data_IF_641151643163
#
_entry.id   IF_641151643163
#
_cell.length_a   1.000
_cell.length_b   1.000
_cell.length_c   1.000
_cell.angle_alpha   90.00
_cell.angle_beta   90.00
_cell.angle_gamma   90.00
#
_symmetry.space_group_name_H-M   'P 1'
#
loop_
_entity.id
_entity.type
_entity.pdbx_description
1 polymer ?
#
# COMPACT_ATOMS: atom_id res chain seq x y z
N UNK A 1 -7.78 3.97 -20.38
CA UNK A 1 -8.46 3.21 -19.21
C UNK A 1 -8.50 1.73 -18.73
N UNK A 2 -9.17 0.95 -20.39
CA UNK A 2 -9.65 -0.33 -20.81
C UNK A 2 -8.74 -0.71 -22.09
N UNK A 3 -9.01 -2.06 -22.58
CA UNK A 3 -8.31 -2.95 -23.63
C UNK A 3 -10.05 -3.11 -24.70
N UNK A 4 -9.80 -2.80 -25.92
CA UNK A 4 -10.64 -3.72 -26.98
C UNK A 4 -10.32 -4.64 -26.87
N UNK A 5 -9.27 -5.40 -26.63
CA UNK A 5 -8.59 -6.75 -26.86
C UNK A 5 -7.71 -7.03 -26.11
N UNK A 6 -7.44 -8.78 -26.79
CA UNK A 6 -6.04 -8.77 -25.25
C UNK A 6 -4.50 -8.35 -26.29
N UNK A 7 -4.12 -7.39 -25.36
CA UNK A 7 -3.24 -6.43 -26.54
C UNK A 7 -2.16 -6.30 -24.96
N UNK A 8 -1.25 -5.61 -25.55
CA UNK A 8 -0.50 -4.89 -25.01
C UNK A 8 -0.39 -3.75 -24.98
N UNK A 9 -1.01 -2.95 -23.83
CA UNK A 9 -1.29 -1.41 -23.65
C UNK A 9 -0.88 -0.96 -22.42
N UNK A 10 -1.38 0.39 -22.38
CA UNK A 10 -1.69 1.56 -20.95
C UNK A 10 -2.90 1.08 -20.91
N UNK A 11 -3.82 0.40 -20.76
CA UNK A 11 -4.55 0.18 -19.74
C UNK A 11 -4.35 -0.39 -18.32
N UNK A 12 -5.34 0.18 -17.88
CA UNK A 12 -5.17 -0.04 -16.03
C UNK A 12 -6.26 -1.39 -16.03
N UNK A 13 -7.34 -1.57 -16.75
CA UNK A 13 -7.98 -2.84 -16.75
C UNK A 13 -8.09 -3.17 -18.06
N UNK A 14 -7.49 -4.43 -18.25
CA UNK A 14 -7.41 -5.56 -19.89
C UNK A 14 -8.96 -5.84 -20.03
N UNK A 15 -8.41 -6.40 -20.62
CA UNK A 15 -10.04 -7.23 -22.15
C UNK A 15 -10.86 -7.76 -21.57
N UNK A 16 -10.35 -8.83 -20.54
CA UNK A 16 -11.42 -9.46 -19.55
C UNK A 16 -11.70 -8.89 -18.60
N UNK A 17 -11.52 -7.98 -17.88
CA UNK A 17 -11.57 -7.17 -16.83
C UNK A 17 -11.06 -7.00 -15.88
N UNK A 18 -10.07 -7.90 -15.56
CA UNK A 18 -8.54 -8.47 -14.48
C UNK A 18 -8.23 -6.58 -14.36
N UNK A 19 -8.19 -5.88 -12.91
CA UNK A 19 -7.48 -5.19 -12.86
C UNK A 19 -5.90 -5.72 -12.42
N UNK A 20 -5.05 -4.80 -13.51
CA UNK A 20 -3.84 -4.60 -13.35
C UNK A 20 -3.33 -3.37 -11.87
N UNK A 21 -2.11 -3.44 -11.34
CA UNK A 21 -2.02 -2.94 -10.41
C UNK A 21 -1.95 -1.41 -10.98
N UNK A 22 -1.65 -0.86 -12.07
CA UNK A 22 -1.81 0.73 -12.09
C UNK A 22 -3.61 1.02 -11.57
N UNK A 23 -5.09 0.00 -11.56
CA UNK A 23 -5.95 0.49 -11.70
C UNK A 23 -6.38 0.77 -9.56
N UNK A 24 -5.47 -0.29 -9.14
CA UNK A 24 -5.03 0.00 -8.01
C UNK A 24 -4.63 0.66 -7.01
N UNK A 25 -3.07 1.20 -8.21
CA UNK A 25 -2.72 2.91 -7.66
C UNK A 25 -3.51 3.65 -7.64
N UNK A 26 -4.31 3.77 -9.22
CA UNK A 26 -5.43 4.84 -9.46
C UNK A 26 -6.49 4.55 -8.27
N UNK A 27 -7.03 3.71 -7.87
CA UNK A 27 -7.92 3.91 -6.73
C UNK A 27 -7.27 4.43 -5.25
N UNK A 28 -5.60 4.31 -5.31
CA UNK A 28 -5.58 5.06 -3.37
C UNK A 28 -4.94 6.07 -4.02
N UNK A 29 -4.20 6.87 -4.90
CA UNK A 29 -4.25 8.29 -5.28
C UNK A 29 -5.24 9.25 -5.42
N UNK A 30 -6.21 8.74 -6.12
CA UNK A 30 -7.72 9.55 -5.78
C UNK A 30 -8.28 9.44 -4.90
N UNK A 31 -7.82 8.90 -3.49
CA UNK A 31 -8.51 8.57 -2.16
C UNK A 31 -8.70 10.05 -1.97
N UNK A 32 -10.32 10.88 -1.49
CA UNK A 32 -10.48 12.36 -0.83
C UNK A 32 -9.88 12.99 -0.33
N UNK A 33 -8.97 11.94 0.70
CA UNK A 33 -7.58 12.96 1.60
C UNK A 33 -6.52 11.92 1.33
N UNK A 34 -5.37 12.17 0.66
CA UNK A 34 -3.97 11.64 0.25
C UNK A 34 -3.22 12.31 1.20
N UNK A 35 -2.13 11.16 2.11
CA UNK A 35 -1.07 11.64 2.33
C UNK A 35 -0.15 11.38 0.88
N UNK A 36 1.07 13.04 0.37
CA UNK A 36 1.97 12.51 -0.41
C UNK A 36 3.02 12.83 -0.31
N UNK A 37 3.99 11.45 0.41
CA UNK A 37 5.41 11.78 0.42
C UNK A 37 6.16 12.10 -0.83
N UNK A 38 6.58 12.91 -0.98
CA UNK A 38 7.64 13.10 -2.28
C UNK A 38 8.87 13.88 -1.52
N UNK A 39 9.86 13.61 -2.17
CA UNK A 39 11.37 13.72 -2.57
C UNK A 39 11.66 15.03 -3.42
N UNK A 40 11.91 15.91 -2.98
CA UNK A 40 12.48 16.84 -3.77
C UNK A 40 13.80 17.29 -3.03
N UNK A 41 14.75 17.63 -4.46
CA UNK A 41 16.20 17.59 -3.68
C UNK A 41 16.84 16.53 -2.47
N UNK A 42 17.37 17.18 -2.13
CA UNK A 42 17.76 16.24 -0.26
C UNK A 42 16.38 16.30 0.63
N UNK A 43 15.53 16.55 0.29
CA UNK A 43 14.18 16.50 1.15
C UNK A 43 13.06 15.65 0.82
N UNK A 44 12.75 15.50 1.84
CA UNK A 44 11.37 14.53 1.96
C UNK A 44 9.75 15.64 2.24
N UNK A 45 9.24 15.99 1.43
CA UNK A 45 8.21 16.67 1.94
C UNK A 45 7.13 16.38 2.11
N UNK A 46 6.30 16.22 3.06
CA UNK A 46 5.00 15.57 3.15
C UNK A 46 3.80 16.29 2.96
N UNK A 47 2.94 16.32 1.90
CA UNK A 47 1.51 17.24 1.69
C UNK A 47 0.52 16.13 2.19
N UNK A 48 -0.84 16.78 2.52
CA UNK A 48 -1.83 16.10 2.81
C UNK A 48 -2.42 17.31 1.77
N UNK A 49 -3.17 16.23 0.77
CA UNK A 49 -3.95 16.71 -0.24
C UNK A 49 -5.47 16.36 0.27
N UNK A 50 -6.09 17.12 -0.28
CA UNK A 50 -7.87 17.06 0.19
C UNK A 50 -9.14 17.60 -0.77
N UNK A 51 -9.63 16.71 -1.46
CA UNK A 51 -10.51 16.82 -2.33
C UNK A 51 -12.07 16.94 -1.45
N UNK A 52 -11.79 16.74 -0.38
CA UNK A 52 -13.18 17.23 0.40
C UNK A 52 -13.72 18.55 0.17
N UNK A 53 -15.46 18.78 0.27
CA UNK A 53 -15.88 20.09 0.14
C UNK A 53 -15.59 20.66 1.49
N UNK A 54 -15.71 19.68 2.78
CA UNK A 54 -15.39 20.65 4.34
C UNK A 54 -13.49 20.42 4.45
N UNK A 55 -13.34 21.76 5.02
CA UNK A 55 -12.21 21.48 5.75
C UNK A 55 -12.23 20.51 6.81
N UNK A 56 -11.51 19.80 6.93
CA UNK A 56 -10.77 18.94 7.98
C UNK A 56 -10.00 19.41 9.39
N UNK A 57 -10.11 20.00 10.77
CA UNK A 57 -9.40 20.59 11.57
C UNK A 57 -8.89 18.87 12.34
N UNK A 58 -8.25 19.40 13.36
CA UNK A 58 -7.56 18.97 14.81
C UNK A 58 -7.33 17.28 14.27
N UNK A 59 -6.42 17.11 13.22
CA UNK A 59 -6.09 15.94 12.33
C UNK A 59 -4.15 15.61 13.13
N UNK A 60 -4.11 14.27 13.37
CA UNK A 60 -2.73 14.18 13.69
C UNK A 60 -1.89 13.22 13.02
N UNK A 61 -1.09 13.57 12.20
CA UNK A 61 -0.23 13.06 11.30
C UNK A 61 0.82 12.48 12.17
N UNK A 62 1.13 10.96 12.43
CA UNK A 62 1.90 9.90 12.76
C UNK A 62 2.65 8.87 11.88
N UNK A 63 4.34 9.49 11.55
CA UNK A 63 5.16 9.37 10.89
C UNK A 63 6.34 8.14 11.55
N UNK A 64 5.67 6.88 11.59
CA UNK A 64 7.00 6.10 12.08
C UNK A 64 7.84 5.28 10.43
N UNK A 65 9.15 4.86 11.09
CA UNK A 65 10.04 4.22 10.20
C UNK A 65 10.41 2.82 11.08
N UNK A 66 10.16 2.04 10.38
CA UNK A 66 10.53 0.55 10.54
C UNK A 66 10.79 0.13 9.37
N UNK A 67 12.08 -1.26 10.01
CA UNK A 67 12.96 -1.76 9.12
C UNK A 67 11.77 -2.81 8.12
N UNK A 68 12.69 -4.06 7.63
CA UNK A 68 11.79 -4.49 6.82
C UNK A 68 11.58 -5.82 7.72
N UNK A 69 12.25 -5.59 8.73
CA UNK A 69 11.94 -7.23 9.96
C UNK A 69 10.61 -6.64 10.92
N UNK A 70 10.54 -5.46 10.94
CA UNK A 70 9.40 -4.83 12.32
C UNK A 70 10.22 -4.09 12.96
N UNK A 71 11.29 -4.06 13.28
CA UNK A 71 11.70 -3.24 14.47
C UNK A 71 11.79 -1.37 14.00
N UNK A 72 11.07 -1.15 14.86
CA UNK A 72 10.89 0.53 14.84
C UNK A 72 12.32 1.11 15.18
N UNK A 73 12.48 2.08 13.80
CA UNK A 73 13.72 2.88 14.31
C UNK A 73 13.27 4.57 14.70
N UNK A 74 13.96 4.34 16.07
CA UNK A 74 13.90 5.55 16.37
C UNK A 74 12.42 6.18 17.54
N UNK A 75 12.32 7.75 17.68
CA UNK A 75 10.65 7.69 18.10
C UNK A 75 9.46 8.28 16.65
N UNK A 76 8.56 7.79 17.09
CA UNK A 76 7.64 8.18 15.80
C UNK A 76 7.63 9.98 15.94
N UNK A 77 7.34 10.12 14.36
CA UNK A 77 7.48 11.46 14.55
C UNK A 77 5.70 12.08 14.70
N UNK A 78 5.65 13.13 15.69
CA UNK A 78 3.93 13.15 15.61
C UNK A 78 3.62 14.79 15.13
N UNK A 79 2.83 15.02 14.58
CA UNK A 79 1.95 16.18 13.95
C UNK A 79 0.74 16.64 14.58
N UNK A 80 0.48 17.33 15.43
CA UNK A 80 -0.96 17.27 16.11
C UNK A 80 -1.88 18.35 15.64
N UNK A 81 -3.16 18.69 15.72
CA UNK A 81 -4.01 19.75 15.32
C UNK A 81 -3.15 20.68 14.21
N UNK A 82 -3.30 19.55 13.29
CA UNK A 82 -3.20 19.72 11.82
C UNK A 82 -4.49 20.29 11.17
N UNK A 83 -4.82 20.76 10.55
CA UNK A 83 -6.14 21.51 9.72
C UNK A 83 -5.40 21.39 8.48
N UNK A 84 -6.00 20.60 7.31
CA UNK A 84 -6.32 20.34 5.61
C UNK A 84 -7.64 21.23 5.01
N UNK A 85 -7.32 22.42 4.96
CA UNK A 85 -8.42 23.43 3.91
C UNK A 85 -9.36 22.49 2.76
N UNK A 86 -10.23 22.44 2.70
CA UNK A 86 -11.47 21.83 1.45
C UNK A 86 -10.22 22.08 0.25
N UNK A 87 -10.74 21.14 -0.60
CA UNK A 87 -9.77 21.33 -1.90
C UNK A 87 -8.19 21.78 -2.15
N UNK A 88 -7.54 21.58 -0.96
CA UNK A 88 -6.22 21.91 -1.26
C UNK A 88 -5.11 20.66 -1.20
N UNK A 89 -4.16 21.27 -1.42
CA UNK A 89 -2.63 20.65 -1.39
C UNK A 89 -1.76 21.71 -0.37
N UNK A 90 -1.28 21.09 0.34
CA UNK A 90 -0.44 21.76 1.88
C UNK A 90 0.60 20.78 2.26
N UNK A 91 1.81 21.22 2.29
CA UNK A 91 3.04 20.82 2.38
C UNK A 91 3.33 20.92 4.15
N UNK A 92 2.88 19.71 5.04
CA UNK A 92 2.66 20.58 6.06
C UNK A 92 3.98 19.68 7.43
N UNK A 93 5.43 18.96 6.21
CA UNK A 93 6.39 18.61 7.26
C UNK A 93 7.39 18.44 5.95
N UNK A 94 8.67 18.96 6.58
CA UNK A 94 9.69 18.83 5.63
C UNK A 94 10.63 18.10 6.49
N UNK A 95 11.57 16.94 6.22
CA UNK A 95 12.64 16.49 6.70
C UNK A 95 13.60 16.13 5.70
N UNK A 96 14.75 16.46 6.07
CA UNK A 96 16.11 16.27 5.23
C UNK A 96 16.42 14.05 6.35
N UNK A 97 16.08 13.33 5.25
CA UNK A 97 16.21 11.67 6.02
C UNK A 97 17.89 11.90 6.47
N UNK A 98 18.70 11.78 5.75
CA UNK A 98 20.06 11.65 5.97
C UNK A 98 20.84 11.92 7.22
N UNK A 99 19.83 13.12 8.23
CA UNK A 99 19.84 13.97 9.28
C UNK A 99 19.89 12.95 10.48
N UNK A 100 18.58 11.74 10.26
CA UNK A 100 18.59 11.06 11.11
C UNK A 100 18.43 9.17 10.74
N UNK A 101 18.47 8.90 9.12
CA UNK A 101 18.84 7.90 8.72
C UNK A 101 20.10 7.47 7.92
N UNK A 102 20.86 6.78 7.98
CA UNK A 102 22.01 6.60 7.38
C UNK A 102 21.85 6.11 6.25
N UNK A 103 22.35 5.80 4.71
CA UNK A 103 21.94 5.46 3.42
C UNK A 103 21.76 3.84 3.67
N UNK A 104 22.30 3.39 4.86
CA UNK A 104 22.14 1.69 4.58
C UNK A 104 20.65 1.22 5.73
N UNK A 105 20.62 2.38 6.02
CA UNK A 105 19.30 2.11 6.76
C UNK A 105 18.36 2.36 6.19
N UNK A 106 18.52 3.20 5.27
CA UNK A 106 17.45 3.63 4.03
C UNK A 106 17.10 2.62 2.79
N UNK A 107 18.30 1.62 2.81
CA UNK A 107 18.05 0.32 1.88
C UNK A 107 17.25 -0.37 2.33
N UNK A 108 17.16 -0.47 4.03
CA UNK A 108 16.42 -1.56 5.01
C UNK A 108 14.97 -1.34 5.72
N UNK A 109 14.48 0.21 5.32
CA UNK A 109 13.27 0.46 6.46
C UNK A 109 12.07 1.65 4.99
N UNK A 110 11.65 1.26 5.84
CA UNK A 110 10.07 2.33 5.04
C UNK A 110 10.07 3.19 6.11
N UNK A 111 9.09 4.48 5.67
CA UNK A 111 8.51 4.93 6.12
C UNK A 111 6.78 4.90 6.47
N UNK A 112 5.93 4.59 7.75
CA UNK A 112 4.40 4.38 7.40
C UNK A 112 4.12 5.67 7.62
N UNK A 113 3.32 6.34 7.34
CA UNK A 113 2.58 7.93 7.98
C UNK A 113 1.06 7.48 7.68
N UNK A 114 0.41 7.65 8.93
CA UNK A 114 -0.57 7.87 9.03
C UNK A 114 -1.52 8.84 9.73
N UNK A 115 -2.72 9.62 8.84
CA UNK A 115 -3.65 10.92 9.46
C UNK A 115 -5.03 10.24 9.67
N UNK A 116 -4.87 10.67 11.15
CA UNK A 116 -6.26 10.25 12.37
C UNK A 116 -7.08 11.42 12.31
N UNK A 117 -7.88 11.41 12.71
CA UNK A 117 -9.11 12.14 13.07
C UNK A 117 -8.92 12.47 14.40
N UNK A 118 -9.66 13.50 15.23
CA UNK A 118 -10.10 13.71 16.53
C UNK A 118 -10.75 12.29 17.23
N UNK A 119 -11.43 11.66 16.38
CA UNK A 119 -12.13 10.36 17.30
C UNK A 119 -10.87 9.23 17.23
N UNK A 120 -9.75 9.20 16.18
CA UNK A 120 -8.58 8.49 16.36
C UNK A 120 -9.14 7.82 15.10
N UNK A 121 -9.51 7.93 14.03
CA UNK A 121 -10.38 6.72 13.02
C UNK A 121 -9.09 7.32 12.15
N UNK A 122 -8.43 6.42 10.68
CA UNK A 122 -7.14 6.56 10.38
C UNK A 122 -8.25 6.91 8.66
N UNK A 123 -7.89 8.61 8.52
CA UNK A 123 -8.82 8.69 7.32
C UNK A 123 -7.79 8.54 6.18
N UNK A 124 -6.48 8.71 6.01
CA UNK A 124 -5.27 8.23 4.99
C UNK A 124 -4.63 7.48 5.92
N UNK A 125 -3.69 6.45 5.04
CA UNK A 125 -2.02 6.00 5.19
C UNK A 125 -1.30 5.70 4.34
N UNK A 126 -0.33 5.72 4.17
CA UNK A 126 0.58 5.77 2.88
C UNK A 126 2.16 5.05 3.81
N UNK A 127 3.10 4.59 2.68
CA UNK A 127 4.11 4.01 2.94
C UNK A 127 4.96 4.45 2.09
N UNK A 128 6.52 4.73 1.87
CA UNK A 128 6.92 5.76 1.65
C UNK A 128 8.40 4.97 2.11
N UNK A 129 9.00 4.60 0.68
CA UNK A 129 10.34 4.14 0.84
C UNK A 129 11.76 4.83 0.32
N UNK A 130 12.45 4.88 1.05
CA UNK A 130 13.89 6.13 0.67
C UNK A 130 14.61 6.01 -0.44
N UNK A 131 14.58 4.43 -1.21
CA UNK A 131 15.21 4.29 -2.46
C UNK A 131 14.29 3.52 -3.32
N UNK A 132 14.82 3.37 -4.93
CA UNK A 132 13.98 2.45 -5.39
C UNK A 132 13.66 1.40 -5.53
N UNK A 133 12.93 0.25 -5.57
CA UNK A 133 12.94 -0.73 -5.33
C UNK A 133 14.23 -1.75 -5.76
N UNK A 134 14.58 -1.70 -6.47
CA UNK A 134 16.00 -2.39 -6.84
C UNK A 134 17.32 -2.08 -5.77
N UNK A 135 17.24 -1.28 -5.12
CA UNK A 135 18.29 -0.35 -4.57
C UNK A 135 17.74 -0.98 -3.01
N UNK A 136 16.40 -1.36 -2.75
CA UNK A 136 16.21 -2.25 -1.40
C UNK A 136 16.55 -3.19 -1.05
N UNK A 137 17.21 -3.63 0.31
CA UNK A 137 17.89 -4.86 0.93
C UNK A 137 16.65 -5.42 1.18
N UNK A 138 15.65 -6.27 0.05
CA UNK A 138 14.61 -6.83 0.57
C UNK A 138 14.50 -8.22 1.49
N UNK A 139 14.37 -8.85 2.32
CA UNK A 139 14.59 -9.96 3.39
C UNK A 139 13.80 -10.98 2.20
N UNK A 140 13.97 -12.42 2.60
CA UNK A 140 14.02 -13.39 2.16
C UNK A 140 12.60 -13.66 2.94
N UNK A 141 11.21 -13.72 2.94
CA UNK A 141 10.32 -13.88 3.24
C UNK A 141 9.31 -15.05 2.74
N UNK A 142 7.97 -15.24 3.47
CA UNK A 142 7.21 -16.41 2.91
C UNK A 142 6.22 -15.68 3.52
N UNK A 143 5.10 -15.69 2.44
CA UNK A 143 3.50 -15.11 2.86
C UNK A 143 2.66 -16.07 3.06
N UNK A 144 2.79 -16.42 4.40
CA UNK A 144 1.48 -17.25 4.97
C UNK A 144 0.23 -16.76 4.71
N UNK A 145 -0.82 -17.88 4.14
CA UNK A 145 -2.02 -17.40 3.69
C UNK A 145 -2.94 -18.60 4.26
N UNK A 146 -4.42 -18.22 5.10
CA UNK A 146 -5.71 -18.81 5.43
C UNK A 146 -6.75 -18.11 4.66
N UNK A 147 -7.43 -19.42 3.94
CA UNK A 147 -8.74 -19.20 2.98
C UNK A 147 -9.74 -19.57 3.81
N UNK A 148 -11.01 -18.35 3.39
CA UNK A 148 -12.13 -19.03 3.99
C UNK A 148 -13.13 -18.60 2.91
N UNK A 149 -13.60 -20.02 1.97
CA UNK A 149 -14.08 -19.53 0.98
C UNK A 149 -15.93 -20.00 0.97
N UNK A 150 -16.88 -19.02 0.39
CA UNK A 150 -18.05 -19.35 0.15
C UNK A 150 -18.58 -19.25 -1.48
N UNK A 151 -19.74 -19.64 -1.55
CA UNK A 151 -20.12 -19.03 -2.98
C UNK A 151 -20.29 -18.19 -3.43
N UNK A 152 -19.13 -17.74 -4.53
CA UNK A 152 -19.10 -16.37 -5.06
C UNK A 152 -18.08 -15.25 -4.57
N UNK A 153 -17.36 -15.98 -3.59
CA UNK A 153 -16.42 -15.14 -2.52
C UNK A 153 -15.29 -16.24 -2.00
N UNK A 154 -14.23 -15.46 -1.87
CA UNK A 154 -13.24 -16.19 -1.15
C UNK A 154 -12.08 -14.92 -0.12
N UNK A 155 -12.01 -15.26 1.29
CA UNK A 155 -11.42 -14.13 2.06
C UNK A 155 -9.93 -14.97 2.53
N UNK A 156 -9.27 -14.16 2.30
CA UNK A 156 -7.97 -14.40 2.55
C UNK A 156 -7.33 -14.03 3.50
N UNK A 157 -6.94 -14.25 4.57
CA UNK A 157 -6.09 -13.66 5.24
C UNK A 157 -4.23 -13.75 4.95
N UNK A 158 -4.15 -12.56 4.80
CA UNK A 158 -2.19 -12.88 4.62
C UNK A 158 -1.32 -12.55 5.71
N UNK A 159 -0.28 -12.86 5.99
CA UNK A 159 0.50 -12.97 6.90
C UNK A 159 2.36 -12.95 6.32
N UNK A 160 3.17 -11.70 6.92
CA UNK A 160 4.41 -12.63 6.63
C UNK A 160 5.02 -11.59 7.91
N UNK A 161 6.08 -12.29 8.24
CA UNK A 161 7.12 -11.97 9.59
C UNK A 161 7.79 -10.95 9.52
N UNK A 162 8.28 -10.76 7.55
CA UNK A 162 8.90 -9.57 7.20
C UNK A 162 8.42 -8.76 5.92
N UNK A 163 8.26 -8.07 5.63
CA UNK A 163 8.24 -6.94 4.46
C UNK A 163 7.99 -8.03 3.35
N UNK A 164 6.75 -8.40 2.53
CA UNK A 164 6.82 -8.34 1.51
C UNK A 164 6.22 -7.20 0.01
N UNK A 165 7.73 -7.25 -0.74
CA UNK A 165 7.25 -5.70 -1.70
C UNK A 165 6.69 -6.20 -2.66
N UNK A 166 5.20 -5.32 -2.51
CA UNK A 166 3.92 -5.67 -4.43
C UNK A 166 3.73 -6.77 -4.25
N UNK A 167 3.04 -7.36 -3.21
CA UNK A 167 2.29 -8.70 -3.00
C UNK A 167 1.33 -8.45 -4.36
N UNK A 168 1.38 -9.49 -5.10
CA UNK A 168 0.11 -9.72 -6.76
C UNK A 168 0.10 -11.51 -6.06
N UNK A 169 -1.30 -10.92 -5.63
CA UNK A 169 -2.47 -12.41 -5.36
C UNK A 169 -2.62 -12.49 -7.39
N UNK A 170 -2.62 -14.08 -7.48
CA UNK A 170 -3.21 -14.42 -8.81
C UNK A 170 -4.04 -15.65 -8.57
N UNK A 171 -5.25 -15.64 -9.37
CA UNK A 171 -5.97 -16.70 -9.59
C UNK A 171 -6.32 -17.45 -10.62
N UNK A 172 -6.21 -18.51 -10.96
CA UNK A 172 -7.43 -18.89 -12.86
C UNK A 172 -8.39 -18.37 -13.05
N UNK A 173 -9.22 -17.20 -11.98
CA UNK A 173 -10.12 -17.32 -12.55
C UNK A 173 -10.65 -15.32 -13.23
N UNK A 174 -10.70 -15.33 -14.52
CA UNK A 174 -10.91 -14.20 -15.37
C UNK A 174 -11.84 -13.24 -14.94
N UNK A 175 -11.80 -11.69 -14.58
CA UNK A 175 -12.94 -11.19 -14.27
C UNK A 175 -13.19 -10.67 -12.46
N UNK A 176 -12.20 -11.90 -12.34
CA UNK A 176 -12.63 -12.22 -10.62
C UNK A 176 -12.02 -10.78 -10.20
N UNK A 177 -12.70 -10.11 -9.08
CA UNK A 177 -12.61 -8.64 -8.35
C UNK A 177 -11.89 -8.89 -6.53
N UNK A 178 -10.88 -8.61 -6.51
CA UNK A 178 -10.21 -8.31 -5.52
C UNK A 178 -10.10 -7.01 -4.39
N UNK A 179 -10.74 -7.01 -3.23
CA UNK A 179 -10.81 -5.78 -2.15
C UNK A 179 -9.56 -5.32 -2.46
N UNK A 180 -8.60 -5.47 -2.70
CA UNK A 180 -7.22 -4.98 -3.07
C UNK A 180 -6.34 -6.19 -3.34
N UNK A 181 -4.99 -5.80 -4.26
CA UNK A 181 -4.22 -6.24 -4.97
C UNK A 181 -2.52 -5.35 -5.18
N UNK A 182 -1.92 -6.31 -5.65
CA UNK A 182 -0.82 -5.06 -5.26
C UNK A 182 -0.18 -4.08 -4.22
N UNK A 183 -0.24 -4.68 -3.20
CA UNK A 183 0.32 -3.76 -2.25
C UNK A 183 1.69 -4.17 -1.59
N UNK A 184 1.78 -3.49 -0.28
CA UNK A 184 2.86 -3.99 0.46
C UNK A 184 2.27 -4.44 1.52
N UNK A 185 2.61 -5.67 1.24
CA UNK A 185 2.36 -6.71 3.42
C UNK A 185 3.55 -6.40 4.48
N UNK A 186 2.94 -5.80 4.99
CA UNK A 186 4.34 -4.92 6.08
C UNK A 186 4.44 -6.27 7.27
N UNK A 187 5.70 -5.82 7.67
CA UNK A 187 6.10 -6.86 8.75
C UNK A 187 4.74 -7.01 10.00
N UNK A 188 4.92 -8.39 10.66
CA UNK A 188 4.00 -8.49 11.22
C UNK A 188 2.57 -7.92 11.29
N UNK A 189 1.99 -7.46 10.09
CA UNK A 189 0.92 -7.21 10.34
C UNK A 189 0.15 -7.82 9.37
N UNK A 190 -1.63 -8.60 9.65
CA UNK A 190 -2.20 -8.99 9.16
C UNK A 190 -3.04 -8.18 7.97
N UNK A 191 -3.35 -8.66 6.95
CA UNK A 191 -4.15 -7.85 5.76
C UNK A 191 -4.87 -9.40 4.91
N UNK A 192 -6.17 -8.79 5.40
CA UNK A 192 -7.29 -9.23 4.85
C UNK A 192 -7.82 -8.61 3.34
N UNK A 193 -7.54 -10.01 1.98
CA UNK A 193 -8.29 -9.98 1.17
C UNK A 193 -9.51 -10.48 0.52
N UNK A 194 -10.53 -9.86 0.16
CA UNK A 194 -11.70 -10.44 -0.34
C UNK A 194 -11.72 -10.78 -2.02
N UNK A 195 -11.74 -11.82 -2.31
CA UNK A 195 -12.23 -12.27 -3.63
C UNK A 195 -13.13 -12.56 -4.27
N UNK A 196 -13.94 -11.95 -5.01
CA UNK A 196 -15.40 -12.53 -5.82
C UNK A 196 -15.27 -12.51 -7.29
N UNK A 197 -16.04 -13.80 -7.12
CA UNK A 197 -16.57 -14.00 -8.31
C UNK A 197 -17.85 -15.57 -8.79
N UNK A 198 -18.63 -15.44 -9.55
CA UNK A 198 -19.64 -16.25 -9.37
C UNK A 198 -19.05 -17.28 -9.60
N UNK A 199 -17.83 -17.69 -10.34
CA UNK A 199 -17.15 -19.03 -10.39
C UNK A 199 -16.84 -19.98 -9.00
N UNK A 200 -16.47 -18.87 -8.09
CA UNK A 200 -16.18 -19.65 -6.79
C UNK A 200 -16.90 -20.26 -6.28
N UNK A 201 -17.16 -21.79 -5.74
CA UNK A 201 -17.89 -22.36 -4.83
C UNK A 201 -17.59 -22.84 -3.71
N UNK A 202 -18.04 -23.02 -2.99
CA UNK A 202 -17.87 -23.47 -1.57
C UNK A 202 -17.91 -24.57 -1.81
N UNK A 203 -16.53 -25.56 -1.12
CA UNK A 203 -16.04 -26.67 -0.86
C UNK A 203 -15.02 -27.29 -2.14
N UNK A 204 -14.65 -26.19 -3.31
CA UNK A 204 -13.78 -26.38 -4.07
C UNK A 204 -12.31 -25.86 -3.85
N UNK A 205 -11.31 -26.44 -4.21
CA UNK A 205 -10.21 -25.59 -4.07
C UNK A 205 -10.20 -24.70 -5.51
N UNK A 206 -9.55 -23.08 -4.46
CA UNK A 206 -9.28 -22.61 -5.50
C UNK A 206 -7.77 -22.23 -5.82
N UNK A 207 -7.41 -22.49 -6.50
CA UNK A 207 -6.01 -22.48 -7.06
C UNK A 207 -5.58 -20.81 -6.86
N UNK A 208 -4.30 -20.68 -5.86
CA UNK A 208 -3.51 -19.14 -5.45
C UNK A 208 -2.05 -19.49 -5.83
N UNK A 209 -1.48 -18.10 -6.43
CA UNK A 209 -0.51 -18.04 -6.17
C UNK A 209 -0.32 -16.61 -5.81
N UNK A 210 0.73 -16.19 -4.46
CA UNK A 210 1.35 -15.22 -4.18
C UNK A 210 2.69 -14.99 -4.94
N UNK A 211 2.97 -13.57 -5.39
CA UNK A 211 4.38 -13.55 -5.82
C UNK A 211 4.29 -11.71 -4.76
N UNK A 212 5.50 -11.71 -4.84
CA UNK A 212 6.19 -10.67 -4.52
C UNK A 212 7.84 -10.44 -4.73
N UNK A 213 8.43 -8.85 -4.88
CA UNK A 213 9.38 -8.65 -5.73
C UNK A 213 10.48 -9.22 -5.11
N UNK A 214 11.03 -9.71 -4.21
CA UNK A 214 12.06 -10.59 -4.05
C UNK A 214 12.62 -11.74 -4.21
N UNK A 215 10.94 -12.04 -4.78
CA UNK A 215 10.72 -14.18 -5.48
C UNK A 215 11.57 -13.86 -7.02
N UNK A 216 11.71 -12.53 -7.94
CA UNK A 216 11.75 -12.15 -9.53
C UNK A 216 13.45 -12.12 -9.81
N UNK A 217 14.37 -12.25 -8.36
CA UNK A 217 15.62 -12.61 -8.50
C UNK A 217 16.52 -13.45 -7.91
N UNK A 218 17.60 -14.23 -7.47
CA UNK A 218 18.14 -14.69 -6.99
C UNK A 218 19.23 -14.02 -6.03
#
# INVERSE_FOLDING_TARGET
>A
LNASWPVVSWSSIDYYGNWKALHYQAKRVFAPILINPIRQNDSLNIYLISDCPDTKDHLMLEMKVTDFDGKKQGKPIQLNTLTVPANTSQCVYRIKPDTWLSPEEQQRCFMQLTLKDKAGNTLAETVYFFRKTKDLLLPETTVSCKMKQKDGMCELTLFSPALAKDVFIEIPLQGARFSDNFFDLLPGERKTVVITSPQIKKGEELPLTIKHIRETYN
#
